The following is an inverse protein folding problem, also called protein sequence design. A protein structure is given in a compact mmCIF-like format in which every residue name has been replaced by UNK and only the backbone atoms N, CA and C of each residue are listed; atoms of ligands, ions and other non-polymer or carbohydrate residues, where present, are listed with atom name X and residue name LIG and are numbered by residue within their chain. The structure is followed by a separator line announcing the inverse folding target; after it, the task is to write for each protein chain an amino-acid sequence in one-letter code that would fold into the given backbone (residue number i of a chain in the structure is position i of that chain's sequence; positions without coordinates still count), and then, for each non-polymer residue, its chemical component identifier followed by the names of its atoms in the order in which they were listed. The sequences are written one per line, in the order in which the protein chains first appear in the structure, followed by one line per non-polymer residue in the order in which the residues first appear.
data_IF_349433888632
#
_entry.id   IF_349433888632
#
_cell.length_a   1.000
_cell.length_b   1.000
_cell.length_c   1.000
_cell.angle_alpha   90.00
_cell.angle_beta   90.00
_cell.angle_gamma   90.00
#
_symmetry.space_group_name_H-M   'P 1'
#
loop_
_entity.id
_entity.type
_entity.pdbx_description
1 polymer ?
#
# COMPACT_ATOMS: atom_id res chain seq x y z
N UNK A 1 35.87 29.87 -14.49
CA UNK A 1 34.94 30.29 -13.30
C UNK A 1 34.00 28.87 -13.83
N UNK A 2 32.98 28.90 -14.86
CA UNK A 2 32.12 27.58 -15.20
C UNK A 2 32.35 26.27 -14.82
N UNK A 3 33.80 25.85 -14.88
CA UNK A 3 35.00 24.16 -14.26
C UNK A 3 34.38 24.53 -12.62
N UNK A 4 34.98 25.46 -12.47
CA UNK A 4 35.03 25.31 -10.37
C UNK A 4 33.60 25.42 -10.25
N UNK A 5 32.58 26.12 -10.91
CA UNK A 5 31.56 26.15 -10.13
C UNK A 5 30.96 24.64 -10.53
N UNK A 6 31.09 24.16 -11.66
CA UNK A 6 30.63 22.75 -11.67
C UNK A 6 30.96 21.57 -10.92
N UNK A 7 32.65 21.47 -10.35
CA UNK A 7 32.92 21.05 -9.71
C UNK A 7 33.07 20.83 -7.79
N UNK A 8 31.81 22.22 -7.75
CA UNK A 8 31.32 22.78 -6.26
C UNK A 8 30.37 22.30 -6.23
N UNK A 9 29.29 21.63 -7.67
CA UNK A 9 27.97 22.03 -7.42
C UNK A 9 27.51 20.12 -7.77
N UNK A 10 28.38 19.28 -7.99
CA UNK A 10 28.50 18.07 -8.15
C UNK A 10 28.14 17.48 -6.28
N UNK A 11 29.33 17.38 -5.90
CA UNK A 11 29.40 17.06 -4.57
C UNK A 11 28.26 17.23 -3.42
N UNK A 12 28.01 18.81 -3.87
CA UNK A 12 26.86 19.32 -3.38
C UNK A 12 25.24 18.55 -3.51
N UNK A 13 25.22 18.52 -4.87
CA UNK A 13 24.27 17.19 -5.36
C UNK A 13 24.01 16.39 -5.02
N UNK A 14 25.10 15.28 -4.86
CA UNK A 14 25.22 14.05 -4.59
C UNK A 14 24.85 13.91 -2.72
N UNK A 15 25.29 15.17 -1.91
CA UNK A 15 24.93 14.93 -0.14
C UNK A 15 23.02 15.44 -0.35
N UNK A 16 22.65 16.50 -1.45
CA UNK A 16 21.13 16.12 -0.85
C UNK A 16 20.76 15.12 -1.15
N UNK A 17 20.79 14.74 -2.64
CA UNK A 17 20.31 13.26 -3.14
C UNK A 17 20.01 12.21 -1.95
N UNK A 18 21.77 12.03 -1.15
CA UNK A 18 21.72 11.50 -0.09
C UNK A 18 20.97 11.68 0.70
N UNK A 19 20.60 13.31 1.37
CA UNK A 19 19.65 13.39 2.23
C UNK A 19 18.17 13.12 1.83
N UNK A 20 17.63 13.97 0.52
CA UNK A 20 16.52 13.65 0.50
C UNK A 20 16.40 11.88 0.09
N UNK A 21 17.37 11.09 -0.09
CA UNK A 21 16.58 9.13 -0.19
C UNK A 21 16.40 9.12 1.46
N UNK A 22 17.04 9.27 2.30
CA UNK A 22 17.13 9.22 3.77
C UNK A 22 15.69 9.48 4.34
N UNK A 23 15.54 10.62 3.88
CA UNK A 23 14.37 11.24 4.62
C UNK A 23 12.77 10.91 3.94
N UNK A 24 13.00 10.42 2.35
CA UNK A 24 11.98 9.63 2.28
C UNK A 24 11.78 8.26 2.60
N UNK A 25 13.04 7.56 2.54
CA UNK A 25 13.20 6.54 3.74
C UNK A 25 12.54 6.44 5.38
N UNK A 26 13.03 7.15 6.07
CA UNK A 26 12.40 7.78 7.17
C UNK A 26 10.69 8.10 7.61
N UNK A 27 10.05 8.50 6.15
CA UNK A 27 8.83 8.71 5.84
C UNK A 27 8.18 7.60 5.71
N UNK A 28 8.92 6.28 4.87
CA UNK A 28 8.38 5.51 4.58
C UNK A 28 8.24 4.24 5.96
N UNK A 29 9.10 4.64 6.66
CA UNK A 29 9.08 3.77 7.92
C UNK A 29 8.30 4.42 9.11
N UNK A 30 8.36 5.57 8.77
CA UNK A 30 6.86 6.09 10.13
C UNK A 30 5.41 5.41 9.45
N UNK A 31 5.41 6.05 8.53
CA UNK A 31 3.98 5.49 7.57
C UNK A 31 3.86 4.25 8.05
N UNK A 32 4.54 3.26 8.08
CA UNK A 32 4.55 1.80 8.28
C UNK A 32 4.02 1.51 9.73
N UNK A 33 4.96 2.04 10.68
CA UNK A 33 4.65 1.82 12.10
C UNK A 33 3.22 3.02 12.21
N UNK A 34 2.44 3.91 11.82
CA UNK A 34 1.38 4.57 12.17
C UNK A 34 0.25 3.81 11.44
N UNK A 35 0.32 2.98 10.56
CA UNK A 35 -0.43 1.67 9.90
C UNK A 35 -0.56 0.59 10.75
N UNK A 36 0.32 0.25 11.48
CA UNK A 36 0.65 -0.66 12.77
C UNK A 36 0.05 -0.01 13.99
N UNK A 37 -0.04 1.08 14.11
CA UNK A 37 -0.63 1.50 15.67
C UNK A 37 -1.87 1.94 14.99
N UNK A 38 -2.40 2.09 13.82
CA UNK A 38 -3.89 2.15 13.86
C UNK A 38 -4.83 1.56 13.32
N UNK A 39 -4.68 -0.26 13.17
CA UNK A 39 -5.01 -1.13 13.07
C UNK A 39 -5.34 -1.66 14.49
N UNK A 40 -6.84 -1.51 14.85
CA UNK A 40 -7.76 -2.15 16.12
C UNK A 40 -6.62 -4.16 16.28
N UNK A 41 -5.97 -3.85 17.67
CA UNK A 41 -5.65 -5.04 18.00
C UNK A 41 -6.28 -6.11 18.66
N UNK A 42 -7.33 -5.96 18.43
CA UNK A 42 -9.21 -6.55 19.06
C UNK A 42 -9.66 -7.76 18.09
N UNK A 43 -8.68 -8.02 16.82
CA UNK A 43 -8.97 -8.97 15.86
C UNK A 43 -10.20 -8.66 14.73
N UNK A 44 -10.58 -7.18 14.78
CA UNK A 44 -11.46 -6.74 14.26
C UNK A 44 -11.14 -5.50 13.08
N UNK A 45 -11.01 -5.80 11.87
CA UNK A 45 -10.98 -5.46 10.66
C UNK A 45 -12.26 -4.36 9.94
N UNK A 46 -12.47 -2.98 10.28
CA UNK A 46 -13.19 -2.33 9.10
C UNK A 46 -12.41 -1.80 7.68
N UNK A 47 -12.51 -2.58 6.69
CA UNK A 47 -11.91 -2.17 5.82
C UNK A 47 -12.40 -1.46 5.03
N UNK A 48 -12.81 -0.41 4.64
CA UNK A 48 -13.68 0.66 3.16
C UNK A 48 -12.59 0.38 2.07
N UNK A 49 -13.34 0.19 0.97
CA UNK A 49 -13.05 0.40 -0.16
C UNK A 49 -13.83 1.65 -1.05
N UNK A 50 -12.88 2.12 -1.07
CA UNK A 50 -13.39 3.49 -2.27
C UNK A 50 -13.80 3.43 -3.17
N UNK A 51 -14.11 4.24 -3.94
CA UNK A 51 -14.48 4.33 -5.64
C UNK A 51 -14.92 3.10 -6.03
N UNK A 52 -15.65 2.54 -5.19
CA UNK A 52 -16.38 1.08 -5.85
C UNK A 52 -16.66 0.54 -7.22
N UNK A 53 -17.63 1.75 -7.58
CA UNK A 53 -17.99 2.19 -8.83
C UNK A 53 -17.06 1.94 -10.04
N UNK A 54 -15.93 2.38 -9.61
CA UNK A 54 -14.58 2.63 -10.72
C UNK A 54 -13.71 1.45 -10.19
N UNK A 55 -13.70 1.06 -8.99
CA UNK A 55 -12.92 -0.55 -9.22
C UNK A 55 -13.39 -1.24 -9.92
N UNK A 56 -14.82 -1.72 -9.77
CA UNK A 56 -15.63 -2.52 -10.47
C UNK A 56 -15.40 -2.57 -11.47
N UNK A 57 -15.73 -1.50 -11.91
CA UNK A 57 -14.97 -1.20 -13.96
C UNK A 57 -14.04 -2.05 -13.86
N UNK A 58 -12.81 -1.83 -13.41
CA UNK A 58 -11.77 -2.10 -13.34
C UNK A 58 -11.54 -3.22 -13.19
N UNK A 59 -12.52 -3.75 -12.39
CA UNK A 59 -12.06 -5.99 -11.93
C UNK A 59 -13.45 -6.09 -13.28
N UNK A 60 -14.25 -5.88 -13.96
CA UNK A 60 -15.02 -6.11 -14.92
C UNK A 60 -13.95 -6.19 -16.49
N UNK A 61 -13.10 -5.41 -16.45
CA UNK A 61 -12.20 -5.20 -17.86
C UNK A 61 -11.30 -5.72 -17.51
N UNK A 62 -10.44 -6.61 -16.45
CA UNK A 62 -9.65 -7.12 -16.12
C UNK A 62 -9.77 -8.40 -15.19
N UNK A 63 -10.26 -9.76 -15.63
CA UNK A 63 -10.37 -10.73 -14.52
C UNK A 63 -9.00 -10.82 -13.81
N UNK A 64 -9.54 -11.57 -12.51
CA UNK A 64 -8.80 -11.53 -11.03
C UNK A 64 -8.09 -10.25 -10.96
N UNK A 65 -8.73 -9.19 -11.15
CA UNK A 65 -8.37 -8.39 -10.33
C UNK A 65 -9.06 -7.99 -8.84
N UNK A 66 -8.01 -8.19 -8.00
CA UNK A 66 -8.68 -8.11 -6.48
C UNK A 66 -8.36 -6.45 -6.17
N UNK A 67 -9.04 -6.33 -5.11
CA UNK A 67 -8.36 -5.53 -4.13
C UNK A 67 -7.79 -6.25 -2.52
N UNK A 68 -6.88 -5.27 -1.73
CA UNK A 68 -6.20 -6.21 -0.78
C UNK A 68 -6.47 -4.95 0.69
N UNK A 69 -6.72 -5.54 1.37
CA UNK A 69 -6.98 -4.50 2.55
C UNK A 69 -5.43 -4.28 3.13
N UNK A 70 -5.33 -3.03 4.05
CA UNK A 70 -4.17 -3.13 4.64
C UNK A 70 -3.85 -4.80 5.66
N UNK A 71 -2.53 -4.84 5.42
CA UNK A 71 -2.42 -6.36 6.42
C UNK A 71 -3.29 -5.82 8.22
N UNK A 72 -3.39 -6.51 9.06
CA UNK A 72 -3.86 -6.48 10.12
C UNK A 72 -3.30 -7.23 11.28
N UNK A 73 -3.54 -6.98 12.60
CA UNK A 73 -2.86 -8.83 13.60
C UNK A 73 -4.36 -8.76 14.30
N UNK A 74 -4.79 -10.50 14.27
CA UNK A 74 -5.50 -10.83 15.01
C UNK A 74 -5.47 -10.38 16.39
N UNK A 75 -4.60 -10.01 17.00
CA UNK A 75 -4.60 -9.24 18.45
C UNK A 75 -3.02 -8.78 18.14
N UNK A 76 -2.79 -8.41 19.43
CA UNK A 76 -1.25 -8.18 19.78
C UNK A 76 -0.06 -9.05 19.97
N UNK A 77 1.12 -8.89 18.96
CA UNK A 77 2.08 -9.72 18.75
C UNK A 77 0.99 -11.21 18.50
N UNK A 78 -0.11 -11.22 17.93
CA UNK A 78 -0.87 -12.71 17.05
C UNK A 78 -0.52 -12.52 15.86
N UNK A 79 -0.85 -13.39 15.07
CA UNK A 79 -1.56 -13.26 13.55
C UNK A 79 -1.33 -12.30 12.51
N UNK A 80 -0.90 -12.42 11.43
CA UNK A 80 -0.55 -10.79 10.89
C UNK A 80 -1.61 -11.84 9.05
N UNK A 81 -2.84 -11.11 9.13
CA UNK A 81 -3.87 -11.26 8.17
C UNK A 81 -3.76 -10.14 7.01
N UNK A 82 -4.34 -10.36 5.67
CA UNK A 82 -4.72 -9.45 4.89
C UNK A 82 -5.66 -10.03 4.24
N UNK A 83 -6.73 -9.31 3.67
CA UNK A 83 -8.16 -9.58 3.20
C UNK A 83 -8.30 -9.68 1.93
N UNK A 84 -8.26 -10.49 0.87
CA UNK A 84 -8.94 -10.07 -0.20
C UNK A 84 -10.12 -10.06 -1.34
N UNK A 85 -10.24 -9.01 -1.94
CA UNK A 85 -11.58 -8.78 -2.38
C UNK A 85 -11.48 -8.86 -3.95
N UNK A 86 -12.77 -9.46 -4.21
CA UNK A 86 -12.64 -9.50 -6.00
C UNK A 86 -14.27 -9.29 -6.30
N UNK A 87 -13.83 -7.98 -6.27
CA UNK A 87 -15.56 -7.00 -6.81
C UNK A 87 -16.60 -7.74 -7.84
N UNK A 88 -15.97 -8.12 -9.06
CA UNK A 88 -16.45 -8.94 -10.14
C UNK A 88 -16.29 -10.48 -9.87
N UNK A 89 -16.29 -11.23 -8.77
CA UNK A 89 -15.97 -12.30 -8.69
C UNK A 89 -14.58 -12.93 -8.96
N UNK A 90 -14.32 -14.25 -8.93
CA UNK A 90 -13.39 -14.67 -8.89
C UNK A 90 -13.47 -16.30 -8.93
N UNK A 91 -13.11 -17.25 -9.90
CA UNK A 91 -13.19 -17.92 -10.27
C UNK A 91 -14.52 -18.86 -10.66
N UNK A 92 -15.46 -20.00 -9.86
CA UNK A 92 -16.77 -20.17 -10.04
C UNK A 92 -17.76 -18.89 -10.12
N UNK A 93 -17.49 -17.60 -9.35
CA UNK A 93 -18.34 -16.70 -8.91
C UNK A 93 -17.70 -15.83 -9.98
N UNK A 94 -17.03 -16.07 -10.66
CA UNK A 94 -16.84 -14.54 -11.96
C UNK A 94 -17.44 -14.08 -12.70
N UNK A 95 -18.19 -12.63 -12.59
CA UNK A 95 -18.89 -12.09 -13.28
C UNK A 95 -20.25 -11.92 -12.86
N UNK A 96 -20.63 -12.87 -11.60
CA UNK A 96 -21.75 -13.17 -10.86
C UNK A 96 -21.95 -12.46 -9.13
N UNK A 97 -21.09 -13.21 -8.45
CA UNK A 97 -20.72 -12.46 -7.14
C UNK A 97 -19.40 -11.96 -7.05
N UNK A 98 -19.50 -11.27 -5.79
CA UNK A 98 -18.26 -10.43 -5.15
C UNK A 98 -17.49 -11.42 -4.32
N UNK A 99 -16.31 -12.42 -4.39
CA UNK A 99 -15.21 -12.96 -3.64
C UNK A 99 -14.37 -12.26 -2.60
N UNK A 100 -14.98 -13.25 -1.79
CA UNK A 100 -13.54 -12.42 -0.09
C UNK A 100 -12.60 -13.86 0.33
N UNK A 101 -11.19 -13.41 0.48
CA UNK A 101 -10.77 -14.22 1.14
C UNK A 101 -10.09 -13.94 2.35
N UNK A 102 -9.15 -14.13 3.33
CA UNK A 102 -8.45 -13.78 4.23
C UNK A 102 -7.08 -14.89 4.50
#
# INVERSE_FOLDING_TARGET
MARQVEESVKPHLAIMCALVSWQRQELQELRRELEKLSRGSDGVLIWKIGSYGQCLQEAKAKPNLGCFSPAFYTHKYGYKLQVSTFLNGNGSDEGTHLSICI
#
